data_IF_918894294125
#
_entry.id   IF_918894294125
#
_cell.length_a   1.000
_cell.length_b   1.000
_cell.length_c   1.000
_cell.angle_alpha   90.00
_cell.angle_beta   90.00
_cell.angle_gamma   90.00
#
_symmetry.space_group_name_H-M   'P 1'
#
loop_
_entity.id
_entity.type
_entity.pdbx_description
1 polymer ?
2 polymer ?
3 water ?
#
# COMPACT_ATOMS: atom_id res chain seq x y z
N UNK A 5 -0.86 4.65 13.68
CA UNK A 5 -2.13 5.22 13.24
C UNK A 5 -2.08 5.61 11.77
N UNK A 6 -2.10 4.60 10.90
CA UNK A 6 -2.04 4.82 9.46
C UNK A 6 -3.44 5.00 8.89
N UNK A 7 -3.56 5.92 7.94
CA UNK A 7 -4.82 6.16 7.26
C UNK A 7 -4.54 6.20 5.75
N UNK A 8 -5.38 5.52 4.99
CA UNK A 8 -5.31 5.55 3.53
C UNK A 8 -6.31 6.59 3.06
N UNK A 9 -5.81 7.60 2.35
CA UNK A 9 -6.61 8.74 1.90
C UNK A 9 -6.52 8.75 0.38
N UNK A 10 -7.67 8.74 -0.27
CA UNK A 10 -7.75 8.74 -1.73
C UNK A 10 -8.24 10.11 -2.14
N UNK A 11 -7.46 10.78 -2.99
CA UNK A 11 -7.80 12.12 -3.47
C UNK A 11 -8.00 12.07 -4.98
N UNK A 12 -8.96 12.85 -5.45
CA UNK A 12 -9.22 13.04 -6.88
C UNK A 12 -8.74 14.45 -7.20
N UNK A 13 -7.76 14.56 -8.10
CA UNK A 13 -7.10 15.83 -8.29
C UNK A 13 -8.08 16.86 -8.84
N UNK A 14 -7.82 18.13 -8.48
CA UNK A 14 -8.64 19.26 -8.92
C UNK A 14 -7.75 20.17 -9.75
N UNK A 15 -7.51 19.77 -11.01
CA UNK A 15 -6.76 20.53 -12.02
C UNK A 15 -5.49 19.73 -12.38
N UNK A 17 -3.12 19.94 -9.16
CA UNK A 17 -2.40 18.99 -8.32
C UNK A 17 -3.22 18.51 -7.13
N UNK A 18 -2.52 18.01 -6.12
CA UNK A 18 -3.18 17.46 -4.94
C UNK A 18 -3.62 18.53 -3.95
N UNK A 19 -3.06 19.74 -4.03
CA UNK A 19 -3.51 20.83 -3.21
C UNK A 19 -2.90 20.92 -1.83
N UNK A 20 -1.67 20.45 -1.65
CA UNK A 20 -0.98 20.64 -0.39
C UNK A 20 0.51 20.77 -0.67
N UNK A 21 1.24 21.25 0.35
CA UNK A 21 2.68 21.40 0.26
C UNK A 21 3.34 20.46 1.26
N UNK A 22 4.58 20.07 0.96
CA UNK A 22 5.32 19.12 1.78
C UNK A 22 6.68 19.70 2.16
N UNK A 23 7.23 19.17 3.25
CA UNK A 23 8.60 19.44 3.64
C UNK A 23 9.22 18.14 4.15
N UNK A 24 10.54 18.11 4.17
CA UNK A 24 11.29 16.98 4.65
C UNK A 24 12.05 16.27 3.55
N UNK A 25 12.58 15.11 3.90
CA UNK A 25 13.39 14.32 3.01
C UNK A 25 14.84 14.24 3.48
N UNK A 26 15.53 13.21 3.01
CA UNK A 26 16.95 13.05 3.34
C UNK A 26 17.71 14.27 2.88
N UNK A 27 18.52 14.84 3.78
CA UNK A 27 19.26 16.04 3.50
C UNK A 27 18.51 17.34 3.71
N UNK A 28 17.20 17.28 3.94
CA UNK A 28 16.39 18.46 4.21
C UNK A 28 15.38 18.14 5.31
N UNK A 29 15.89 17.69 6.45
CA UNK A 29 15.01 17.26 7.53
C UNK A 29 14.08 18.39 7.95
N UNK A 30 12.80 18.06 8.10
CA UNK A 30 11.81 18.97 8.64
C UNK A 30 11.72 18.86 10.15
N UNK A 31 12.00 17.68 10.69
CA UNK A 31 12.05 17.43 12.13
C UNK A 31 13.38 16.75 12.42
N UNK A 32 14.04 17.17 13.50
CA UNK A 32 15.37 16.66 13.79
C UNK A 32 15.32 15.14 13.88
N UNK A 33 16.31 14.49 13.28
CA UNK A 33 16.48 13.04 13.34
C UNK A 33 15.36 12.29 12.62
N UNK A 34 14.76 12.91 11.61
CA UNK A 34 13.65 12.28 10.89
C UNK A 34 13.63 12.83 9.47
N UNK A 35 13.84 11.94 8.50
CA UNK A 35 13.85 12.31 7.08
C UNK A 35 12.47 12.22 6.44
N UNK A 36 11.42 11.99 7.22
CA UNK A 36 10.11 11.76 6.65
C UNK A 36 9.59 12.94 5.87
N UNK A 37 8.55 12.68 5.08
CA UNK A 37 7.88 13.70 4.29
C UNK A 37 6.63 14.13 5.05
N UNK A 38 6.50 15.45 5.28
CA UNK A 38 5.46 15.98 6.15
C UNK A 38 4.65 17.04 5.40
N UNK A 39 3.35 17.07 5.69
CA UNK A 39 2.46 18.07 5.11
C UNK A 39 2.57 19.36 5.90
N UNK A 40 2.83 20.47 5.20
CA UNK A 40 2.98 21.77 5.85
C UNK A 40 1.88 22.76 5.52
N UNK A 41 1.12 22.55 4.44
CA UNK A 41 0.12 23.51 4.01
C UNK A 41 -0.99 22.76 3.27
N UNK A 42 -2.23 23.21 3.45
CA UNK A 42 -3.39 22.65 2.78
C UNK A 42 -4.11 23.80 2.08
N UNK A 43 -4.25 23.71 0.76
CA UNK A 43 -4.82 24.79 -0.05
C UNK A 43 -6.35 24.74 0.02
N UNK A 44 -6.96 25.89 0.32
CA UNK A 44 -8.41 25.99 0.24
C UNK A 44 -8.89 25.59 -1.15
N UNK A 45 -9.86 24.70 -1.21
CA UNK A 45 -10.45 24.29 -2.47
C UNK A 45 -9.72 23.18 -3.19
N UNK A 46 -8.51 22.83 -2.76
CA UNK A 46 -7.78 21.76 -3.40
C UNK A 46 -8.36 20.41 -3.05
N UNK A 47 -7.80 19.38 -3.67
CA UNK A 47 -8.30 18.02 -3.48
C UNK A 47 -8.23 17.62 -2.01
N UNK A 48 -7.06 17.78 -1.39
CA UNK A 48 -6.89 17.39 0.01
C UNK A 48 -7.86 18.15 0.91
N UNK A 49 -8.13 19.42 0.60
CA UNK A 49 -9.05 20.21 1.43
C UNK A 49 -10.46 19.66 1.32
N UNK A 50 -10.93 19.45 0.09
CA UNK A 50 -12.29 18.94 -0.10
C UNK A 50 -12.46 17.56 0.54
N UNK A 51 -11.42 16.73 0.48
CA UNK A 51 -11.51 15.43 1.15
C UNK A 51 -11.64 15.62 2.66
N UNK A 52 -10.90 16.57 3.22
CA UNK A 52 -11.07 16.96 4.61
C UNK A 52 -10.28 16.18 5.62
N UNK A 53 -9.59 15.11 5.20
CA UNK A 53 -8.92 14.24 6.16
C UNK A 53 -7.45 14.62 6.40
N UNK A 54 -6.72 14.97 5.34
CA UNK A 54 -5.31 15.30 5.48
C UNK A 54 -5.13 16.56 6.32
N UNK A 55 -4.13 16.55 7.19
CA UNK A 55 -3.86 17.66 8.09
C UNK A 55 -2.36 17.99 8.09
N UNK A 56 -2.06 19.26 8.39
CA UNK A 56 -0.68 19.68 8.55
C UNK A 56 -0.04 18.83 9.64
N UNK A 57 1.20 18.41 9.41
CA UNK A 57 1.90 17.52 10.30
C UNK A 57 1.83 16.06 9.92
N UNK A 58 0.88 15.69 9.06
CA UNK A 58 0.78 14.30 8.62
C UNK A 58 2.06 13.87 7.92
N UNK A 59 2.48 12.65 8.21
CA UNK A 59 3.62 12.02 7.55
C UNK A 59 3.13 11.15 6.40
N UNK A 60 3.56 11.46 5.19
CA UNK A 60 3.24 10.66 4.02
C UNK A 60 4.33 9.59 3.87
N UNK A 61 3.96 8.33 4.11
CA UNK A 61 4.91 7.23 4.03
C UNK A 61 4.77 6.41 2.75
N UNK A 62 3.71 6.63 1.97
CA UNK A 62 3.44 5.80 0.80
C UNK A 62 2.54 6.57 -0.14
N UNK A 63 2.88 6.55 -1.42
CA UNK A 63 2.11 7.19 -2.48
C UNK A 63 1.86 6.12 -3.53
N UNK A 64 0.60 5.69 -3.65
CA UNK A 64 0.29 4.51 -4.46
C UNK A 64 1.10 3.33 -3.92
N UNK A 65 2.03 2.80 -4.71
CA UNK A 65 2.86 1.69 -4.24
C UNK A 65 4.20 2.13 -3.67
N UNK A 66 4.69 3.30 -4.06
CA UNK A 66 6.03 3.73 -3.69
C UNK A 66 6.09 4.23 -2.26
N UNK A 67 7.22 3.96 -1.60
CA UNK A 67 7.50 4.48 -0.27
C UNK A 67 8.18 5.84 -0.37
N UNK A 68 7.82 6.73 0.55
CA UNK A 68 8.50 8.01 0.71
C UNK A 68 9.48 8.01 1.87
N UNK A 69 9.77 6.84 2.44
CA UNK A 69 10.77 6.72 3.49
C UNK A 69 12.16 6.67 2.86
N UNK A 70 13.08 7.48 3.39
CA UNK A 70 14.47 7.49 2.93
C UNK A 70 14.56 7.95 1.48
N UNK A 71 13.87 9.04 1.18
CA UNK A 71 13.99 9.71 -0.11
C UNK A 71 14.43 11.14 0.11
N UNK A 72 14.91 11.76 -0.96
CA UNK A 72 15.21 13.18 -0.96
C UNK A 72 13.91 13.96 -1.15
N UNK A 73 13.97 15.26 -0.83
CA UNK A 73 12.81 16.12 -1.04
C UNK A 73 12.38 16.10 -2.51
N UNK A 74 13.35 16.23 -3.42
CA UNK A 74 13.03 16.20 -4.85
C UNK A 74 12.45 14.85 -5.26
N UNK A 75 12.96 13.77 -4.69
CA UNK A 75 12.44 12.44 -5.03
C UNK A 75 10.99 12.31 -4.59
N UNK A 76 10.65 12.83 -3.41
CA UNK A 76 9.26 12.83 -2.95
C UNK A 76 8.39 13.67 -3.88
N UNK A 77 8.87 14.85 -4.26
CA UNK A 77 8.10 15.70 -5.17
C UNK A 77 7.85 14.98 -6.48
N UNK A 78 8.87 14.31 -7.01
CA UNK A 78 8.71 13.57 -8.26
C UNK A 78 7.68 12.47 -8.12
N UNK A 79 7.78 11.69 -7.04
CA UNK A 79 6.82 10.60 -6.83
C UNK A 79 5.41 11.16 -6.75
N UNK A 80 5.22 12.27 -6.04
CA UNK A 80 3.88 12.80 -5.85
C UNK A 80 3.33 13.45 -7.12
N UNK A 81 4.20 13.98 -7.97
CA UNK A 81 3.76 14.60 -9.21
C UNK A 81 3.60 13.62 -10.36
N UNK A 82 4.26 12.47 -10.28
CA UNK A 82 4.13 11.41 -11.29
C UNK A 82 2.97 10.49 -10.97
N UNK A 83 1.79 11.07 -10.76
CA UNK A 83 0.61 10.31 -10.37
C UNK A 83 -0.53 10.60 -11.33
N UNK A 84 -1.52 9.71 -11.33
CA UNK A 84 -2.71 9.89 -12.15
C UNK A 84 -3.65 10.90 -11.50
N UNK A 85 -4.86 11.04 -12.05
CA UNK A 85 -5.81 11.99 -11.48
C UNK A 85 -6.28 11.56 -10.10
N UNK A 86 -6.34 10.26 -9.82
CA UNK A 86 -6.68 9.73 -8.50
C UNK A 86 -5.39 9.23 -7.86
N UNK A 87 -5.25 9.48 -6.57
CA UNK A 87 -4.00 9.18 -5.86
C UNK A 87 -4.32 8.62 -4.47
N UNK A 88 -3.62 7.56 -4.11
CA UNK A 88 -3.73 6.95 -2.79
C UNK A 88 -2.49 7.29 -1.97
N UNK A 89 -2.70 7.97 -0.85
CA UNK A 89 -1.65 8.29 0.10
C UNK A 89 -1.89 7.51 1.38
N UNK A 90 -0.83 7.01 2.00
CA UNK A 90 -0.91 6.45 3.34
C UNK A 90 -0.17 7.40 4.27
N UNK A 91 -0.87 7.92 5.27
CA UNK A 91 -0.30 8.93 6.14
C UNK A 91 -0.34 8.44 7.58
N UNK A 92 0.59 8.97 8.38
CA UNK A 92 0.69 8.68 9.80
C UNK A 92 0.35 9.96 10.55
N UNK A 93 -0.60 9.86 11.47
CA UNK A 93 -0.98 11.05 12.23
C UNK A 93 -0.01 11.24 13.41
N UNK A 94 0.42 12.49 13.68
CA UNK A 94 1.33 12.71 14.81
C UNK A 94 0.78 12.17 16.13
N UNK B 4 11.46 3.72 16.50
CA UNK B 4 11.24 4.86 15.63
C UNK B 4 12.44 5.17 14.75
N UNK B 5 13.56 4.54 15.06
CA UNK B 5 14.81 4.77 14.34
C UNK B 5 14.86 3.93 13.07
N UNK B 6 14.88 4.59 11.92
CA UNK B 6 14.93 3.93 10.62
C UNK B 6 16.37 3.65 10.20
N UNK B 7 16.58 2.49 9.61
CA UNK B 7 17.87 2.03 9.14
C UNK B 7 17.79 1.47 7.73
N UNK B 8 18.81 1.79 6.92
CA UNK B 8 18.93 1.29 5.56
C UNK B 8 19.85 0.08 5.54
N UNK B 9 19.35 -1.06 5.02
CA UNK B 9 20.07 -2.32 4.97
C UNK B 9 20.09 -2.83 3.54
N UNK B 10 21.28 -3.10 3.00
CA UNK B 10 21.44 -3.66 1.66
C UNK B 10 21.92 -5.10 1.79
N UNK B 11 21.17 -6.03 1.20
CA UNK B 11 21.46 -7.46 1.29
C UNK B 11 21.73 -8.04 -0.09
N UNK B 12 22.65 -9.01 -0.15
CA UNK B 12 22.95 -9.78 -1.35
C UNK B 12 22.49 -11.22 -1.14
N UNK B 13 21.60 -11.70 -2.01
CA UNK B 13 20.93 -12.97 -1.76
C UNK B 13 21.92 -14.15 -1.75
N UNK B 14 21.56 -15.18 -0.99
CA UNK B 14 22.33 -16.42 -0.88
C UNK B 14 21.47 -17.59 -1.31
N UNK B 15 22.02 -18.43 -2.19
CA UNK B 15 21.37 -19.67 -2.63
C UNK B 15 19.85 -19.65 -2.57
N UNK B 17 17.67 -17.25 -0.70
CA UNK B 17 16.86 -16.08 -0.47
C UNK B 17 17.55 -15.03 0.38
N UNK B 18 16.76 -14.16 1.01
CA UNK B 18 17.31 -13.10 1.84
C UNK B 18 17.68 -13.59 3.23
N UNK B 19 17.15 -14.73 3.65
CA UNK B 19 17.56 -15.32 4.91
C UNK B 19 16.85 -14.80 6.14
N UNK B 20 15.61 -14.33 6.00
CA UNK B 20 14.80 -13.98 7.16
C UNK B 20 13.34 -14.27 6.85
N UNK B 21 12.55 -14.33 7.91
CA UNK B 21 11.12 -14.58 7.80
C UNK B 21 10.35 -13.37 8.33
N UNK B 22 9.11 -13.23 7.84
CA UNK B 22 8.28 -12.08 8.18
C UNK B 22 6.92 -12.56 8.67
N UNK B 23 6.26 -11.69 9.43
CA UNK B 23 4.87 -11.86 9.84
C UNK B 23 4.19 -10.50 9.77
N UNK B 24 2.86 -10.53 9.74
CA UNK B 24 2.08 -9.32 9.73
C UNK B 24 1.35 -9.13 8.42
N UNK B 25 0.79 -7.93 8.27
CA UNK B 25 0.01 -7.57 7.11
C UNK B 25 -1.46 -7.34 7.45
N UNK B 26 -2.13 -6.60 6.57
CA UNK B 26 -3.56 -6.34 6.75
C UNK B 26 -4.30 -7.67 6.79
N UNK B 27 -5.13 -7.85 7.81
CA UNK B 27 -5.87 -9.08 8.00
C UNK B 27 -5.10 -10.19 8.68
N UNK B 28 -3.79 -10.02 8.88
CA UNK B 28 -2.96 -10.99 9.58
C UNK B 28 -1.98 -10.25 10.48
N UNK B 29 -2.51 -9.38 11.34
CA UNK B 29 -1.67 -8.54 12.17
C UNK B 29 -0.73 -9.38 13.03
N UNK B 30 0.54 -8.98 13.06
CA UNK B 30 1.51 -9.60 13.95
C UNK B 30 1.54 -8.94 15.31
N UNK B 31 1.23 -7.64 15.37
CA UNK B 31 1.08 -6.90 16.62
C UNK B 31 -0.30 -6.27 16.58
N UNK B 32 -1.04 -6.38 17.68
CA UNK B 32 -2.43 -5.94 17.68
C UNK B 32 -2.52 -4.47 17.28
N UNK B 33 -3.50 -4.17 16.42
CA UNK B 33 -3.78 -2.81 15.99
C UNK B 33 -2.65 -2.24 15.13
N UNK B 34 -1.94 -3.11 14.41
CA UNK B 34 -0.81 -2.71 13.58
C UNK B 34 -0.69 -3.70 12.42
N UNK B 35 -0.81 -3.19 11.20
CA UNK B 35 -0.69 -4.02 10.00
C UNK B 35 0.75 -4.17 9.52
N UNK B 36 1.72 -3.69 10.28
CA UNK B 36 3.09 -3.65 9.80
C UNK B 36 3.65 -5.03 9.53
N UNK B 37 4.73 -5.04 8.75
CA UNK B 37 5.47 -6.26 8.42
C UNK B 37 6.69 -6.32 9.32
N UNK B 38 6.84 -7.43 10.04
CA UNK B 38 7.87 -7.54 11.08
C UNK B 38 8.74 -8.76 10.83
N UNK B 39 10.02 -8.64 11.15
CA UNK B 39 10.96 -9.75 11.05
C UNK B 39 10.80 -10.62 12.28
N UNK B 40 10.57 -11.92 12.07
CA UNK B 40 10.38 -12.87 13.16
C UNK B 40 11.47 -13.91 13.31
N UNK B 41 12.29 -14.12 12.27
CA UNK B 41 13.35 -15.12 12.30
C UNK B 41 14.45 -14.70 11.36
N UNK B 42 15.71 -14.95 11.77
CA UNK B 42 16.88 -14.70 10.95
C UNK B 42 17.72 -15.97 10.92
N UNK B 43 17.96 -16.49 9.72
CA UNK B 43 18.66 -17.76 9.57
C UNK B 43 20.16 -17.51 9.75
N UNK B 44 20.77 -18.28 10.65
CA UNK B 44 22.21 -18.23 10.81
C UNK B 44 22.91 -18.56 9.50
N UNK B 45 23.87 -17.72 9.12
CA UNK B 45 24.60 -17.90 7.88
C UNK B 45 23.96 -17.30 6.66
N UNK B 46 22.71 -16.88 6.74
CA UNK B 46 22.02 -16.26 5.62
C UNK B 46 22.51 -14.85 5.34
N UNK B 47 21.95 -14.27 4.29
CA UNK B 47 22.38 -12.94 3.87
C UNK B 47 22.17 -11.92 4.98
N UNK B 48 20.95 -11.85 5.52
CA UNK B 48 20.65 -10.88 6.57
C UNK B 48 21.58 -11.10 7.77
N UNK B 49 21.91 -12.36 8.07
CA UNK B 49 22.79 -12.64 9.19
C UNK B 49 24.20 -12.12 8.92
N UNK B 50 24.75 -12.42 7.74
CA UNK B 50 26.11 -11.98 7.43
C UNK B 50 26.20 -10.46 7.43
N UNK B 51 25.16 -9.78 6.93
CA UNK B 51 25.18 -8.32 6.97
C UNK B 51 25.18 -7.81 8.42
N UNK B 52 24.41 -8.46 9.28
CA UNK B 52 24.46 -8.20 10.71
C UNK B 52 23.56 -7.10 11.22
N UNK B 53 22.87 -6.38 10.34
CA UNK B 53 22.10 -5.22 10.77
C UNK B 53 20.64 -5.57 11.08
N UNK B 54 20.01 -6.40 10.27
CA UNK B 54 18.61 -6.76 10.50
C UNK B 54 18.48 -7.54 11.80
N UNK B 55 17.40 -7.26 12.54
CA UNK B 55 17.16 -7.89 13.84
C UNK B 55 15.72 -8.36 13.92
N UNK B 56 15.49 -9.40 14.72
CA UNK B 56 14.11 -9.80 15.02
C UNK B 56 13.41 -8.63 15.68
N UNK B 57 12.15 -8.40 15.29
CA UNK B 57 11.39 -7.26 15.74
C UNK B 57 11.40 -6.08 14.80
N UNK B 58 12.31 -6.05 13.84
CA UNK B 58 12.35 -4.96 12.88
C UNK B 58 11.05 -4.89 12.08
N UNK B 59 10.58 -3.66 11.85
CA UNK B 59 9.47 -3.40 10.95
C UNK B 59 10.07 -3.02 9.60
N UNK B 60 9.75 -3.79 8.56
CA UNK B 60 10.20 -3.50 7.21
C UNK B 60 9.18 -2.58 6.57
N UNK B 61 9.56 -1.32 6.35
CA UNK B 61 8.66 -0.34 5.76
C UNK B 61 8.96 -0.09 4.28
N UNK B 62 10.08 -0.60 3.76
CA UNK B 62 10.40 -0.33 2.36
C UNK B 62 11.33 -1.39 1.81
N UNK B 63 11.02 -1.88 0.61
CA UNK B 63 11.82 -2.88 -0.09
C UNK B 63 12.09 -2.32 -1.48
N UNK B 64 13.36 -2.00 -1.76
CA UNK B 64 13.74 -1.25 -2.96
C UNK B 64 12.97 0.06 -2.93
N UNK B 65 12.08 0.31 -3.89
CA UNK B 65 11.26 1.52 -3.88
C UNK B 65 9.88 1.32 -3.26
N UNK B 66 9.41 0.08 -3.21
CA UNK B 66 8.04 -0.20 -2.78
C UNK B 66 7.90 -0.11 -1.26
N UNK B 67 6.74 0.40 -0.83
CA UNK B 67 6.38 0.43 0.59
C UNK B 67 5.69 -0.87 0.96
N UNK B 68 5.98 -1.36 2.18
CA UNK B 68 5.27 -2.49 2.75
C UNK B 68 4.20 -2.06 3.75
N UNK B 69 3.92 -0.76 3.81
CA UNK B 69 2.86 -0.24 4.67
C UNK B 69 1.50 -0.45 4.02
N UNK B 70 0.56 -0.98 4.79
CA UNK B 70 -0.82 -1.13 4.35
C UNK B 70 -0.92 -2.07 3.15
N UNK B 71 -0.25 -3.21 3.27
CA UNK B 71 -0.35 -4.29 2.30
C UNK B 71 -0.80 -5.55 3.03
N UNK B 72 -1.26 -6.53 2.25
CA UNK B 72 -1.55 -7.85 2.80
C UNK B 72 -0.26 -8.62 2.99
N UNK B 73 -0.33 -9.68 3.80
CA UNK B 73 0.83 -10.54 3.97
C UNK B 73 1.26 -11.12 2.63
N UNK B 74 0.29 -11.52 1.80
CA UNK B 74 0.63 -12.08 0.50
C UNK B 74 1.38 -11.06 -0.37
N UNK B 75 0.94 -9.80 -0.35
CA UNK B 75 1.62 -8.79 -1.16
C UNK B 75 3.02 -8.52 -0.62
N UNK B 76 3.20 -8.51 0.70
CA UNK B 76 4.54 -8.31 1.26
C UNK B 76 5.47 -9.44 0.85
N UNK B 77 4.99 -10.68 0.94
CA UNK B 77 5.81 -11.82 0.52
C UNK B 77 6.16 -11.69 -0.96
N UNK B 78 5.19 -11.32 -1.80
CA UNK B 78 5.45 -11.16 -3.23
C UNK B 78 6.50 -10.09 -3.47
N UNK B 79 6.36 -8.94 -2.82
CA UNK B 79 7.32 -7.85 -2.99
C UNK B 79 8.72 -8.32 -2.62
N UNK B 80 8.84 -9.06 -1.51
CA UNK B 80 10.16 -9.47 -1.08
C UNK B 80 10.73 -10.58 -1.96
N UNK B 81 9.87 -11.41 -2.55
CA UNK B 81 10.36 -12.50 -3.39
C UNK B 81 10.59 -12.12 -4.84
N UNK B 82 9.92 -11.07 -5.33
CA UNK B 82 10.15 -10.58 -6.69
C UNK B 82 11.27 -9.55 -6.73
N UNK B 83 12.44 -9.93 -6.21
CA UNK B 83 13.59 -9.04 -6.14
C UNK B 83 14.78 -9.70 -6.82
N UNK B 84 15.76 -8.87 -7.19
CA UNK B 84 17.00 -9.34 -7.78
C UNK B 84 17.91 -9.88 -6.68
N UNK B 85 19.17 -10.19 -7.02
CA UNK B 85 20.09 -10.69 -6.02
C UNK B 85 20.41 -9.65 -4.96
N UNK B 86 20.36 -8.37 -5.31
CA UNK B 86 20.59 -7.28 -4.36
C UNK B 86 19.26 -6.65 -4.00
N UNK B 87 19.08 -6.33 -2.72
CA UNK B 87 17.83 -5.78 -2.20
C UNK B 87 18.14 -4.71 -1.15
N UNK B 88 17.49 -3.56 -1.26
CA UNK B 88 17.65 -2.49 -0.28
C UNK B 88 16.35 -2.38 0.52
N UNK B 89 16.47 -2.55 1.83
CA UNK B 89 15.36 -2.43 2.77
C UNK B 89 15.55 -1.19 3.64
N UNK B 90 14.46 -0.50 3.92
CA UNK B 90 14.41 0.50 5.00
C UNK B 90 13.50 -0.08 6.08
N UNK B 91 14.05 -0.20 7.29
CA UNK B 91 13.41 -0.85 8.42
C UNK B 91 13.34 0.13 9.59
N UNK B 92 12.40 -0.14 10.50
CA UNK B 92 12.22 0.64 11.73
C UNK B 92 12.61 -0.23 12.91
N UNK B 93 13.55 0.23 13.73
CA UNK B 93 13.95 -0.54 14.90
C UNK B 93 13.06 -0.20 16.10
N UNK B 94 12.61 -1.21 16.87
CA UNK B 94 11.80 -0.90 18.06
C UNK B 94 12.51 0.03 19.03
N UNK C 2 -4.69 -21.70 4.16
CA UNK C 2 -3.31 -21.32 3.83
C UNK C 2 -3.22 -19.90 3.26
N UNK C 3 -2.04 -19.53 2.78
CA UNK C 3 -1.82 -18.20 2.24
C UNK C 3 -2.30 -18.10 0.80
N UNK C 4 -2.97 -16.99 0.49
CA UNK C 4 -3.48 -16.77 -0.84
C UNK C 4 -2.37 -16.47 -1.82
N UNK C 5 -2.79 -15.96 -2.99
CA UNK C 5 -1.83 -15.64 -4.04
C UNK C 5 -2.32 -14.42 -4.80
N UNK C 6 -1.36 -13.65 -5.33
CA UNK C 6 -1.70 -12.44 -6.06
C UNK C 6 -1.92 -12.76 -7.53
N UNK C 7 -2.97 -12.17 -8.11
CA UNK C 7 -3.26 -12.32 -9.52
C UNK C 7 -3.63 -10.97 -10.11
N UNK C 8 -3.09 -10.67 -11.28
CA UNK C 8 -3.43 -9.45 -12.01
C UNK C 8 -4.48 -9.80 -13.06
N UNK C 9 -5.62 -9.12 -12.99
CA UNK C 9 -6.76 -9.37 -13.89
C UNK C 9 -7.11 -8.07 -14.58
N UNK C 10 -7.13 -8.08 -15.91
CA UNK C 10 -7.44 -6.91 -16.71
C UNK C 10 -8.82 -7.09 -17.34
N UNK C 11 -9.71 -6.15 -17.08
CA UNK C 11 -11.07 -6.16 -17.58
C UNK C 11 -11.32 -4.96 -18.48
N UNK C 12 -12.14 -5.16 -19.51
CA UNK C 12 -12.59 -4.07 -20.37
C UNK C 12 -14.07 -3.82 -20.11
N UNK C 13 -14.39 -2.62 -19.67
CA UNK C 13 -15.72 -2.28 -19.18
C UNK C 13 -16.77 -2.34 -20.29
N UNK C 14 -18.00 -2.58 -19.88
CA UNK C 14 -19.16 -2.61 -20.77
C UNK C 14 -20.11 -1.48 -20.41
N UNK C 15 -21.23 -1.39 -21.13
CA UNK C 15 -22.25 -0.41 -20.80
C UNK C 15 -22.77 -0.62 -19.38
N UNK C 16 -22.89 -1.88 -18.95
CA UNK C 16 -23.41 -2.21 -17.64
C UNK C 16 -22.32 -2.30 -16.57
N UNK C 17 -21.07 -2.01 -16.91
CA UNK C 17 -20.00 -2.03 -15.94
C UNK C 17 -19.12 -3.27 -16.04
N UNK C 18 -18.43 -3.54 -14.93
CA UNK C 18 -17.49 -4.66 -14.88
C UNK C 18 -18.18 -6.00 -14.63
N UNK C 19 -19.40 -5.99 -14.10
CA UNK C 19 -20.13 -7.23 -13.95
C UNK C 19 -19.86 -8.02 -12.69
N UNK C 20 -19.48 -7.35 -11.60
CA UNK C 20 -19.35 -8.04 -10.32
C UNK C 20 -19.75 -7.07 -9.20
N UNK C 21 -20.00 -7.65 -8.03
CA UNK C 21 -20.38 -6.91 -6.84
C UNK C 21 -19.31 -7.06 -5.77
N UNK C 22 -19.23 -6.07 -4.88
CA UNK C 22 -18.22 -6.06 -3.83
C UNK C 22 -18.88 -5.85 -2.48
N UNK C 23 -18.19 -6.29 -1.44
CA UNK C 23 -18.55 -6.01 -0.06
C UNK C 23 -17.27 -5.71 0.71
N UNK C 24 -17.42 -5.05 1.85
CA UNK C 24 -16.30 -4.73 2.72
C UNK C 24 -16.03 -3.24 2.75
N UNK C 25 -14.90 -2.91 3.35
CA UNK C 25 -14.49 -1.53 3.54
C UNK C 25 -14.49 -1.14 5.01
N UNK C 26 -13.74 -0.07 5.30
CA UNK C 26 -13.68 0.43 6.67
C UNK C 26 -15.08 0.80 7.13
N UNK C 27 -15.46 0.30 8.31
CA UNK C 27 -16.78 0.54 8.84
C UNK C 27 -17.87 -0.37 8.33
N UNK C 28 -17.59 -1.18 7.32
CA UNK C 28 -18.57 -2.12 6.77
C UNK C 28 -17.87 -3.45 6.49
N UNK C 29 -17.23 -4.01 7.51
CA UNK C 29 -16.44 -5.21 7.35
C UNK C 29 -17.28 -6.37 6.81
N UNK C 30 -16.75 -7.05 5.81
CA UNK C 30 -17.33 -8.30 5.32
C UNK C 30 -16.72 -9.51 6.00
N UNK C 31 -15.47 -9.41 6.43
CA UNK C 31 -14.75 -10.47 7.13
C UNK C 31 -14.20 -9.93 8.44
N UNK C 32 -14.30 -10.74 9.49
CA UNK C 32 -13.91 -10.30 10.82
C UNK C 32 -12.47 -9.80 10.83
N UNK C 33 -12.25 -8.66 11.47
CA UNK C 33 -10.92 -8.10 11.67
C UNK C 33 -10.26 -7.74 10.33
N UNK C 34 -11.06 -7.42 9.32
CA UNK C 34 -10.51 -7.17 7.99
C UNK C 34 -11.42 -6.22 7.23
N UNK C 35 -10.88 -5.07 6.85
CA UNK C 35 -11.61 -4.07 6.09
C UNK C 35 -11.52 -4.30 4.58
N UNK C 36 -10.97 -5.43 4.15
CA UNK C 36 -10.70 -5.64 2.75
C UNK C 36 -11.96 -5.64 1.91
N UNK C 37 -11.74 -5.47 0.59
CA UNK C 37 -12.82 -5.47 -0.40
C UNK C 37 -12.86 -6.84 -1.06
N UNK C 38 -14.04 -7.46 -1.06
CA UNK C 38 -14.21 -8.84 -1.52
C UNK C 38 -15.31 -8.93 -2.56
N UNK C 39 -15.10 -9.82 -3.53
CA UNK C 39 -16.08 -10.08 -4.57
C UNK C 39 -17.16 -11.02 -4.03
N UNK C 40 -18.42 -10.61 -4.16
CA UNK C 40 -19.54 -11.42 -3.69
C UNK C 40 -20.41 -11.98 -4.81
N UNK C 41 -20.34 -11.40 -6.00
CA UNK C 41 -21.19 -11.81 -7.10
C UNK C 41 -20.52 -11.51 -8.43
N UNK C 42 -20.71 -12.39 -9.41
CA UNK C 42 -20.23 -12.19 -10.76
C UNK C 42 -21.40 -12.40 -11.71
N UNK C 43 -21.73 -11.39 -12.51
CA UNK C 43 -22.89 -11.48 -13.39
C UNK C 43 -22.55 -12.37 -14.58
N UNK C 44 -23.36 -13.39 -14.81
CA UNK C 44 -23.19 -14.26 -15.97
C UNK C 44 -23.26 -13.41 -17.23
N UNK C 45 -22.24 -13.57 -18.08
CA UNK C 45 -22.13 -12.81 -19.31
C UNK C 45 -21.46 -11.47 -19.18
N UNK C 46 -21.25 -10.98 -17.97
CA UNK C 46 -20.58 -9.70 -17.76
C UNK C 46 -19.09 -9.76 -18.05
N UNK C 47 -18.45 -8.60 -17.91
CA UNK C 47 -17.03 -8.50 -18.22
C UNK C 47 -16.20 -9.45 -17.38
N UNK C 48 -16.37 -9.41 -16.06
CA UNK C 48 -15.60 -10.29 -15.19
C UNK C 48 -15.85 -11.75 -15.54
N UNK C 49 -17.08 -12.08 -15.94
CA UNK C 49 -17.42 -13.45 -16.30
C UNK C 49 -16.69 -13.86 -17.58
N UNK C 50 -16.79 -13.02 -18.62
CA UNK C 50 -16.16 -13.36 -19.90
C UNK C 50 -14.64 -13.47 -19.75
N UNK C 51 -14.03 -12.62 -18.93
CA UNK C 51 -12.60 -12.71 -18.69
C UNK C 51 -12.25 -14.03 -18.03
N UNK C 52 -13.08 -14.48 -17.08
CA UNK C 52 -12.99 -15.82 -16.54
C UNK C 52 -12.05 -15.98 -15.36
N UNK C 53 -11.31 -14.95 -14.98
CA UNK C 53 -10.31 -15.08 -13.92
C UNK C 53 -10.85 -14.69 -12.56
N UNK C 54 -11.63 -13.62 -12.48
CA UNK C 54 -12.16 -13.16 -11.20
C UNK C 54 -13.14 -14.20 -10.64
N UNK C 55 -13.08 -14.38 -9.32
CA UNK C 55 -13.91 -15.34 -8.62
C UNK C 55 -14.55 -14.72 -7.39
N UNK C 56 -15.73 -15.23 -7.03
CA UNK C 56 -16.36 -14.84 -5.78
C UNK C 56 -15.44 -15.22 -4.63
N UNK C 57 -15.32 -14.33 -3.65
CA UNK C 57 -14.40 -14.49 -2.55
C UNK C 57 -13.06 -13.82 -2.75
N UNK C 58 -12.70 -13.48 -3.99
CA UNK C 58 -11.45 -12.78 -4.25
C UNK C 58 -11.44 -11.43 -3.54
N UNK C 59 -10.27 -11.07 -3.02
CA UNK C 59 -10.04 -9.77 -2.41
C UNK C 59 -9.47 -8.81 -3.45
N UNK C 60 -10.13 -7.68 -3.66
CA UNK C 60 -9.62 -6.65 -4.54
C UNK C 60 -8.72 -5.76 -3.66
N UNK C 61 -7.40 -5.86 -3.86
CA UNK C 61 -6.46 -5.08 -3.08
C UNK C 61 -5.90 -3.88 -3.82
N UNK C 62 -6.14 -3.78 -5.13
CA UNK C 62 -5.54 -2.72 -5.92
C UNK C 62 -6.31 -2.58 -7.22
N UNK C 63 -6.63 -1.34 -7.59
CA UNK C 63 -7.37 -1.03 -8.81
C UNK C 63 -6.53 -0.02 -9.58
N UNK C 64 -6.02 -0.42 -10.75
CA UNK C 64 -4.99 0.32 -11.47
C UNK C 64 -3.81 0.45 -10.53
N UNK C 65 -3.40 1.64 -10.11
CA UNK C 65 -2.33 1.78 -9.13
C UNK C 65 -2.86 1.98 -7.71
N UNK C 66 -4.10 2.40 -7.56
CA UNK C 66 -4.62 2.77 -6.25
C UNK C 66 -4.82 1.53 -5.40
N UNK C 67 -4.51 1.66 -4.11
CA UNK C 67 -4.75 0.59 -3.15
C UNK C 67 -6.17 0.71 -2.61
N UNK C 68 -6.83 -0.44 -2.46
CA UNK C 68 -8.13 -0.50 -1.83
C UNK C 68 -8.06 -1.02 -0.39
N UNK C 69 -6.86 -1.09 0.19
CA UNK C 69 -6.74 -1.51 1.57
C UNK C 69 -7.11 -0.37 2.49
N UNK C 70 -8.05 -0.63 3.41
CA UNK C 70 -8.45 0.33 4.43
C UNK C 70 -9.02 1.60 3.81
N UNK C 71 -9.95 1.42 2.87
CA UNK C 71 -10.74 2.49 2.31
C UNK C 71 -12.19 2.20 2.66
N UNK C 72 -13.05 3.20 2.49
CA UNK C 72 -14.47 2.97 2.73
C UNK C 72 -15.09 2.20 1.56
N UNK C 73 -16.24 1.59 1.85
CA UNK C 73 -17.00 0.92 0.79
C UNK C 73 -17.36 1.91 -0.30
N UNK C 74 -17.78 3.12 0.09
CA UNK C 74 -18.12 4.14 -0.89
C UNK C 74 -16.91 4.51 -1.74
N UNK C 75 -15.73 4.63 -1.11
CA UNK C 75 -14.53 4.96 -1.87
C UNK C 75 -14.17 3.84 -2.85
N UNK C 76 -14.32 2.58 -2.44
CA UNK C 76 -14.04 1.48 -3.35
C UNK C 76 -15.00 1.51 -4.54
N UNK C 77 -16.29 1.73 -4.27
CA UNK C 77 -17.26 1.82 -5.36
C UNK C 77 -16.90 2.96 -6.30
N UNK C 78 -16.53 4.12 -5.74
CA UNK C 78 -16.17 5.27 -6.56
C UNK C 78 -14.94 4.96 -7.42
N UNK C 79 -13.90 4.40 -6.82
CA UNK C 79 -12.69 4.07 -7.55
C UNK C 79 -13.00 3.13 -8.70
N UNK C 80 -13.84 2.11 -8.44
CA UNK C 80 -14.15 1.14 -9.49
C UNK C 80 -15.07 1.72 -10.54
N UNK C 81 -15.91 2.69 -10.18
CA UNK C 81 -16.85 3.28 -11.13
C UNK C 81 -16.25 4.40 -11.97
N UNK C 82 -15.13 4.99 -11.54
CA UNK C 82 -14.48 5.95 -12.43
C UNK C 82 -13.73 5.05 -13.41
N UNK C 83 -12.40 5.02 -13.31
CA UNK C 83 -11.59 4.23 -14.22
C UNK C 83 -11.94 4.48 -15.69
N UNK C 84 -11.02 4.17 -16.59
CA UNK C 84 -11.32 4.22 -18.02
C UNK C 84 -12.06 2.93 -18.37
N UNK C 85 -12.26 2.68 -19.65
CA UNK C 85 -12.89 1.42 -20.07
C UNK C 85 -12.02 0.23 -19.70
N UNK C 86 -10.72 0.42 -19.55
CA UNK C 86 -9.78 -0.64 -19.16
C UNK C 86 -9.53 -0.49 -17.66
N UNK C 87 -9.47 -1.63 -16.96
CA UNK C 87 -9.31 -1.67 -15.52
C UNK C 87 -8.36 -2.80 -15.17
N UNK C 88 -7.35 -2.49 -14.35
CA UNK C 88 -6.40 -3.47 -13.86
C UNK C 88 -6.67 -3.70 -12.38
N UNK C 89 -6.95 -4.94 -12.02
CA UNK C 89 -7.16 -5.35 -10.64
C UNK C 89 -6.00 -6.24 -10.22
N UNK C 90 -5.53 -6.07 -8.99
CA UNK C 90 -4.68 -7.05 -8.34
C UNK C 90 -5.51 -7.64 -7.21
N UNK C 91 -5.70 -8.95 -7.25
CA UNK C 91 -6.58 -9.62 -6.31
C UNK C 91 -5.77 -10.68 -5.56
N UNK C 92 -6.26 -11.02 -4.37
CA UNK C 92 -5.67 -12.09 -3.58
C UNK C 92 -6.67 -13.24 -3.55
N UNK C 93 -6.26 -14.39 -4.07
CA UNK C 93 -7.07 -15.60 -4.06
C UNK C 93 -6.80 -16.39 -2.80
N UNK C 94 -7.84 -16.95 -2.17
CA UNK C 94 -7.66 -17.74 -0.94
C UNK C 94 -6.66 -18.88 -1.07
N UNK D 4 13.23 23.88 2.24
CA UNK D 4 12.51 23.60 0.99
C UNK D 4 11.08 23.15 1.21
N UNK D 5 10.14 23.98 0.76
CA UNK D 5 8.70 23.71 0.85
C UNK D 5 8.16 23.66 -0.57
N UNK D 6 7.73 22.48 -1.00
CA UNK D 6 7.29 22.26 -2.37
C UNK D 6 5.79 22.02 -2.41
N UNK D 7 5.08 22.81 -3.20
CA UNK D 7 3.67 22.57 -3.46
C UNK D 7 3.52 21.39 -4.42
N UNK D 8 2.45 20.62 -4.24
CA UNK D 8 2.24 19.43 -5.05
C UNK D 8 0.75 19.21 -5.27
N UNK E 4 -23.89 -5.06 2.85
CA UNK E 4 -23.87 -4.11 1.74
C UNK E 4 -23.09 -4.62 0.52
N UNK E 5 -23.81 -4.89 -0.56
CA UNK E 5 -23.21 -5.37 -1.81
C UNK E 5 -23.54 -4.39 -2.92
N UNK E 6 -22.52 -3.74 -3.47
CA UNK E 6 -22.68 -2.74 -4.52
C UNK E 6 -22.16 -3.33 -5.82
N UNK E 7 -23.02 -3.33 -6.84
CA UNK E 7 -22.61 -3.77 -8.16
C UNK E 7 -21.72 -2.72 -8.81
N UNK E 8 -20.78 -3.19 -9.62
CA UNK E 8 -19.83 -2.29 -10.26
C UNK E 8 -19.46 -2.82 -11.65
N UNK F 3 -1.54 -16.47 13.09
CA UNK F 3 -1.02 -15.62 12.02
C UNK F 3 0.18 -16.31 11.35
N UNK F 4 0.37 -16.08 10.07
CA UNK F 4 1.37 -16.85 9.31
C UNK F 4 2.78 -16.28 9.45
N UNK F 5 3.73 -17.17 9.18
CA UNK F 5 5.16 -16.84 9.17
C UNK F 5 5.74 -17.40 7.88
N UNK F 6 6.37 -16.54 7.08
CA UNK F 6 6.80 -16.90 5.73
C UNK F 6 8.26 -16.59 5.54
N UNK F 7 9.02 -17.57 5.05
CA UNK F 7 10.43 -17.38 4.75
C UNK F 7 10.60 -16.63 3.43
N UNK F 8 11.55 -15.71 3.41
CA UNK F 8 11.77 -14.83 2.26
C UNK F 8 13.26 -14.83 1.91
#
# INVERSE_FOLDING_TARGET
>A
GPLGSLMNIVLHKEDKGLGFSIAGGVGNQHIINDNGIFVTKIIEGGAAFQDGRLEVGDRITKVNTLSLENVTHEEAVAILKETADVVSLVVVKP
>B
GPLGSLMNIVLHKEDKGLGFSIAGGVGNQHIINDNGIFVTKIIEGGAAFQDGRLEVGDRITKVNTLSLENVTHEEAVAILKETADVVSLVVVKP
>C
GPLGSLMNIVLHKEDKGLGFSIAGGVGNQHIINDNGIFVTKIIEGGAAFQDGRLEVGDRITKVNTLSLENVTHEEAVAILKETADVVSLVVVKP
>D
NPNPETSV
>E
NPNPETSV
>F
NPNPETSV
#
